data_IF_288794917587
#
_entry.id   IF_288794917587
#
_cell.length_a   1.000
_cell.length_b   1.000
_cell.length_c   1.000
_cell.angle_alpha   90.00
_cell.angle_beta   90.00
_cell.angle_gamma   90.00
#
_symmetry.space_group_name_H-M   'P 1'
#
loop_
_entity.id
_entity.type
_entity.pdbx_description
1 polymer ?
#
# COMPACT_ATOMS: atom_id res chain seq x y z
N UNK A 1 -5.52 -2.93 14.97
CA UNK A 1 -5.92 -1.58 14.70
C UNK A 1 -6.34 -1.05 16.25
N UNK A 2 -5.16 -0.12 16.43
CA UNK A 2 -5.28 1.01 17.56
C UNK A 2 -6.21 2.18 17.12
N UNK A 3 -7.36 2.25 18.47
CA UNK A 3 -8.33 2.92 18.40
C UNK A 3 -7.88 4.52 19.28
N UNK A 4 -7.43 5.28 19.31
CA UNK A 4 -7.64 6.64 20.53
C UNK A 4 -8.29 6.31 21.54
N UNK A 5 -8.08 6.16 22.83
CA UNK A 5 -8.64 6.11 24.00
C UNK A 5 -9.72 7.56 24.23
N UNK A 6 -9.19 8.62 23.60
CA UNK A 6 -9.74 10.14 24.15
C UNK A 6 -10.82 10.06 22.99
N UNK A 7 -10.73 9.21 21.40
CA UNK A 7 -12.02 9.56 20.78
C UNK A 7 -12.51 8.15 19.95
N UNK A 8 -13.07 7.27 20.82
CA UNK A 8 -13.26 5.92 19.30
C UNK A 8 -14.43 6.12 18.08
N UNK A 9 -13.74 5.69 17.59
CA UNK A 9 -14.40 5.91 15.89
C UNK A 9 -16.26 5.02 16.32
N UNK A 10 -17.53 6.20 16.28
CA UNK A 10 -18.67 5.72 16.20
C UNK A 10 -18.74 4.55 14.87
N UNK A 11 -19.32 3.68 14.93
CA UNK A 11 -19.54 2.90 13.33
C UNK A 11 -21.31 2.89 13.06
N UNK A 12 -21.70 3.18 12.21
CA UNK A 12 -22.71 3.22 11.86
C UNK A 12 -23.78 1.91 11.16
N UNK A 13 -24.23 1.66 11.73
CA UNK A 13 -24.84 0.06 11.60
C UNK A 13 -25.08 0.26 9.91
N UNK A 14 -25.10 -0.97 9.39
CA UNK A 14 -25.60 -1.06 7.60
C UNK A 14 -24.53 -0.04 6.81
N UNK A 15 -23.67 0.72 7.61
CA UNK A 15 -22.68 1.77 6.61
C UNK A 15 -20.70 1.04 6.86
N UNK A 16 -21.09 1.30 8.04
CA UNK A 16 -19.53 0.77 8.44
C UNK A 16 -19.27 -0.49 9.09
N UNK A 17 -18.00 -1.07 8.91
CA UNK A 17 -17.64 -2.66 8.70
C UNK A 17 -16.07 -2.40 9.62
N UNK A 18 -15.96 -3.11 10.96
CA UNK A 18 -14.65 -2.85 11.81
C UNK A 18 -13.98 -4.17 10.70
N UNK A 19 -12.52 -3.58 10.47
CA UNK A 19 -11.79 -4.13 9.96
C UNK A 19 -11.26 -5.67 10.51
N UNK A 20 -11.25 -4.79 11.94
CA UNK A 20 -10.66 -6.34 12.85
C UNK A 20 -11.48 -7.21 12.95
N UNK A 21 -12.71 -6.97 12.72
CA UNK A 21 -13.89 -8.02 13.51
C UNK A 21 -14.26 -9.27 11.75
N UNK A 22 -14.34 -8.07 10.56
CA UNK A 22 -14.52 -8.56 9.44
C UNK A 22 -13.25 -9.04 9.42
N UNK A 23 -12.04 -9.50 9.70
CA UNK A 23 -10.95 -10.50 8.92
C UNK A 23 -10.97 -11.78 9.84
N UNK A 24 -11.46 -11.42 11.40
CA UNK A 24 -11.27 -12.43 12.25
C UNK A 24 -12.45 -13.39 11.66
N UNK A 25 -13.47 -12.99 11.41
CA UNK A 25 -15.03 -13.77 11.13
C UNK A 25 -14.73 -14.27 9.71
N UNK A 26 -13.99 -13.74 8.92
CA UNK A 26 -13.64 -14.52 7.50
C UNK A 26 -12.37 -15.79 8.00
N UNK A 27 -11.96 -15.43 9.07
CA UNK A 27 -10.55 -16.60 9.23
C UNK A 27 -11.10 -17.71 10.37
N UNK A 28 -11.76 -17.17 11.46
CA UNK A 28 -12.58 -18.51 12.09
C UNK A 28 -13.40 -19.21 11.31
N UNK A 29 -14.06 -18.80 10.31
CA UNK A 29 -15.08 -19.55 8.78
C UNK A 29 -14.17 -20.45 7.89
N UNK A 30 -12.49 -20.43 7.78
CA UNK A 30 -11.60 -20.98 7.47
C UNK A 30 -11.67 -20.55 6.13
N UNK A 31 -11.66 -19.21 5.45
CA UNK A 31 -11.32 -18.62 4.61
C UNK A 31 -10.14 -18.56 4.06
N UNK A 32 -9.90 -18.98 2.96
CA UNK A 32 -8.83 -19.18 2.22
C UNK A 32 -8.94 -18.65 0.79
N UNK A 33 -8.00 -17.04 0.41
CA UNK A 33 -7.76 -16.69 -0.88
C UNK A 33 -6.62 -16.50 -1.48
N UNK A 34 -5.78 -17.25 -2.25
CA UNK A 34 -5.04 -17.49 -3.11
C UNK A 34 -4.80 -16.19 -3.87
N UNK A 35 -3.54 -15.70 -4.13
CA UNK A 35 -3.04 -14.57 -5.02
C UNK A 35 -3.55 -15.01 -6.28
N UNK A 36 -3.72 -14.04 -7.00
CA UNK A 36 -4.39 -14.15 -8.38
C UNK A 36 -2.88 -14.11 -9.34
N UNK A 37 -2.51 -14.99 -10.46
CA UNK A 37 -1.52 -14.53 -10.80
C UNK A 37 -1.76 -13.45 -12.21
N UNK A 38 -0.74 -12.85 -12.34
CA UNK A 38 -1.12 -11.97 -13.23
C UNK A 38 0.20 -11.19 -14.03
N UNK A 39 0.30 -11.31 -15.63
CA UNK A 39 1.49 -11.08 -15.86
C UNK A 39 2.24 -9.63 -15.35
N UNK A 40 3.62 -9.51 -15.35
CA UNK A 40 4.37 -8.29 -15.38
C UNK A 40 3.82 -7.38 -15.84
N UNK A 41 3.13 -7.14 -17.18
CA UNK A 41 2.82 -5.66 -17.90
C UNK A 41 1.23 -5.86 -17.38
N UNK A 42 0.44 -7.09 -16.87
CA UNK A 42 -0.55 -6.24 -16.38
C UNK A 42 -0.57 -4.99 -14.93
N UNK A 43 -1.94 -4.27 -15.56
CA UNK A 43 -2.00 -3.00 -14.75
C UNK A 43 -1.75 -3.15 -13.31
N UNK A 44 -0.99 -2.43 -12.38
CA UNK A 44 -1.03 -2.79 -11.05
C UNK A 44 -1.57 -1.38 -10.30
N UNK A 45 -1.83 -0.22 -11.00
CA UNK A 45 -2.62 0.81 -10.57
C UNK A 45 -2.67 2.17 -11.40
N UNK A 46 -3.60 3.16 -11.10
CA UNK A 46 -3.70 4.31 -12.04
C UNK A 46 -3.76 5.46 -10.86
N UNK A 47 -2.54 6.35 -11.50
CA UNK A 47 -2.38 7.70 -9.87
C UNK A 47 -2.58 8.83 -11.20
N UNK A 48 -3.49 9.27 -10.70
CA UNK A 48 -3.82 10.20 -11.65
C UNK A 48 -2.33 11.92 -11.69
N UNK A 49 -2.10 12.40 -12.19
CA UNK A 49 -1.45 13.70 -12.19
C UNK A 49 -1.92 15.12 -12.81
N UNK A 50 -1.32 15.99 -12.09
CA UNK A 50 -1.63 17.20 -12.93
C UNK A 50 -0.86 16.93 -14.30
N UNK A 51 -2.20 17.38 -15.01
CA UNK A 51 -1.49 17.43 -16.27
C UNK A 51 -1.69 19.00 -16.96
N UNK A 52 -0.30 19.37 -18.39
CA UNK A 52 -0.26 20.30 -18.51
C UNK A 52 -1.22 21.30 -19.57
N UNK A 53 -2.22 20.19 -19.90
CA UNK A 53 -3.82 20.70 -21.06
C UNK A 53 -4.88 20.58 -19.71
N UNK A 54 -4.70 20.96 -18.78
CA UNK A 54 -5.77 21.19 -17.66
C UNK A 54 -6.65 19.97 -17.22
N UNK A 55 -6.19 18.91 -17.94
CA UNK A 55 -7.03 17.66 -17.16
C UNK A 55 -6.29 16.76 -16.95
N UNK A 56 -6.41 15.86 -15.40
CA UNK A 56 -5.34 15.07 -14.97
C UNK A 56 -5.15 14.20 -16.18
N UNK A 57 -3.98 13.55 -16.14
CA UNK A 57 -3.71 12.31 -16.38
C UNK A 57 -3.29 11.06 -15.94
N UNK A 58 -4.11 9.44 -16.06
CA UNK A 58 -3.96 8.62 -15.67
C UNK A 58 -2.78 7.86 -15.82
N UNK A 59 -1.60 7.67 -14.96
CA UNK A 59 -0.80 7.12 -15.51
C UNK A 59 -0.66 5.69 -14.94
N UNK A 60 -0.57 4.59 -15.86
CA UNK A 60 -1.13 3.31 -15.34
C UNK A 60 0.84 2.79 -14.95
N UNK A 61 0.70 1.91 -14.19
CA UNK A 61 1.85 1.19 -13.63
C UNK A 61 1.44 -0.41 -13.53
N UNK A 62 2.77 -0.84 -14.42
CA UNK A 62 2.66 -2.50 -14.37
C UNK A 62 3.00 -3.13 -13.27
N UNK A 63 3.10 -4.17 -12.59
CA UNK A 63 3.39 -5.05 -12.41
C UNK A 63 4.82 -5.55 -12.18
N UNK A 64 5.48 -6.49 -12.57
CA UNK A 64 6.73 -6.64 -12.79
C UNK A 64 8.09 -5.52 -12.88
N UNK A 65 7.98 -4.40 -14.07
CA UNK A 65 9.06 -3.30 -13.76
C UNK A 65 8.58 -2.67 -12.48
N UNK A 66 7.77 -2.25 -12.26
CA UNK A 66 7.46 -1.74 -10.59
C UNK A 66 7.99 -2.68 -9.68
N UNK A 67 7.94 -3.45 -9.33
CA UNK A 67 8.14 -4.38 -8.44
C UNK A 67 9.87 -4.61 -8.36
N UNK A 68 10.31 -4.52 -9.43
CA UNK A 68 12.14 -4.90 -9.82
C UNK A 68 12.63 -4.24 -9.05
N UNK A 69 11.89 -2.58 -9.84
CA UNK A 69 12.75 -1.78 -9.57
C UNK A 69 12.37 -1.15 -7.95
N UNK A 70 11.71 -1.16 -7.49
CA UNK A 70 11.57 -0.70 -5.82
C UNK A 70 12.33 -1.49 -5.02
N UNK A 71 11.87 -2.80 -5.32
CA UNK A 71 13.10 -4.06 -4.67
C UNK A 71 14.39 -3.84 -5.24
N UNK A 72 15.17 -3.32 -5.67
CA UNK A 72 16.72 -2.67 -6.12
C UNK A 72 17.09 -1.63 -5.53
N UNK A 73 16.03 -0.44 -5.20
CA UNK A 73 16.28 0.59 -4.94
C UNK A 73 16.11 0.87 -3.12
N UNK A 74 15.75 -0.03 -3.14
CA UNK A 74 15.64 0.04 -1.20
C UNK A 74 16.78 -0.11 -0.26
N UNK A 75 17.82 -1.11 -1.42
CA UNK A 75 19.77 -1.32 -0.69
C UNK A 75 20.00 -0.42 -1.47
N UNK A 76 20.04 -0.35 -2.39
CA UNK A 76 20.75 0.44 -3.63
C UNK A 76 21.04 2.01 -3.70
N UNK A 77 20.03 2.50 -3.51
CA UNK A 77 19.66 4.04 -3.28
C UNK A 77 19.61 4.50 -1.50
N UNK A 78 18.73 3.73 -0.72
CA UNK A 78 18.44 4.05 0.19
C UNK A 78 19.75 3.00 1.71
N UNK A 79 20.08 2.17 0.71
CA UNK A 79 20.90 1.17 2.16
C UNK A 79 19.76 0.47 3.11
N UNK A 80 18.73 0.36 2.74
CA UNK A 80 18.21 -0.61 3.84
C UNK A 80 18.02 -1.68 3.50
N UNK A 81 17.97 -2.56 4.51
CA UNK A 81 17.75 -3.94 4.94
C UNK A 81 16.81 -4.46 5.30
N UNK A 82 16.27 -5.77 4.72
CA UNK A 82 15.33 -6.79 5.09
C UNK A 82 15.33 -6.50 6.73
N UNK A 83 13.93 -6.94 7.38
CA UNK A 83 13.88 -6.13 8.87
C UNK A 83 14.01 -4.99 9.32
N UNK A 84 15.11 -3.92 8.78
CA UNK A 84 14.70 -2.35 9.17
C UNK A 84 13.79 -1.84 8.74
N UNK A 85 13.58 -0.70 9.78
CA UNK A 85 12.00 0.11 9.60
C UNK A 85 12.65 1.26 8.69
N UNK A 86 11.34 1.44 7.49
CA UNK A 86 11.46 2.35 6.48
C UNK A 86 10.49 2.95 6.55
N UNK A 87 11.33 4.91 6.80
CA UNK A 87 10.12 6.16 7.07
C UNK A 87 9.58 6.89 5.53
N UNK A 88 9.13 7.17 4.64
CA UNK A 88 8.82 8.13 4.05
C UNK A 88 7.97 8.78 4.10
N UNK A 89 7.99 10.27 4.55
CA UNK A 89 6.90 11.15 4.84
C UNK A 89 6.83 11.89 4.03
N UNK A 90 5.57 11.11 3.39
CA UNK A 90 4.58 11.20 2.11
C UNK A 90 3.34 11.02 2.27
N UNK A 91 2.51 11.09 1.36
CA UNK A 91 0.81 10.70 1.54
C UNK A 91 0.76 9.64 0.44
N UNK A 92 -0.27 8.65 0.52
CA UNK A 92 -0.67 7.42 -0.43
C UNK A 92 -1.28 7.68 -1.52
N UNK A 93 -1.37 9.01 -1.60
CA UNK A 93 -2.33 9.44 -2.76
C UNK A 93 -1.04 9.67 -3.93
N UNK A 94 -0.04 10.13 -3.74
CA UNK A 94 1.35 10.29 -4.25
C UNK A 94 2.09 9.09 -4.94
N UNK A 95 3.16 9.39 -5.67
CA UNK A 95 3.73 8.06 -6.17
C UNK A 95 5.14 7.51 -5.26
N UNK A 96 5.25 8.43 -4.86
CA UNK A 96 6.03 8.64 -3.50
C UNK A 96 5.78 8.01 -2.00
N UNK A 97 4.39 7.95 -1.81
CA UNK A 97 3.76 7.21 -0.89
C UNK A 97 3.00 5.64 -1.83
N UNK A 98 2.70 5.10 -2.97
CA UNK A 98 2.68 3.96 -3.41
C UNK A 98 3.94 3.51 -3.60
N UNK A 99 4.98 4.18 -3.62
CA UNK A 99 6.64 3.39 -4.24
C UNK A 99 7.57 3.16 -3.05
N UNK A 100 7.00 4.11 -1.77
CA UNK A 100 7.93 4.00 -0.91
C UNK A 100 7.45 3.84 0.68
N UNK A 101 5.91 4.41 0.79
CA UNK A 101 5.12 3.92 2.09
C UNK A 101 4.70 2.37 1.71
N UNK A 102 4.18 1.90 0.37
CA UNK A 102 3.61 0.64 0.33
C UNK A 102 4.65 -0.13 -0.13
N UNK A 103 4.51 -0.29 -1.57
CA UNK A 103 5.30 -0.85 -2.37
C UNK A 103 6.85 -1.69 -1.92
N UNK A 104 7.65 -0.66 -1.76
CA UNK A 104 9.36 -0.71 -2.01
C UNK A 104 9.63 -1.35 -0.62
N UNK A 105 9.35 -0.86 0.61
CA UNK A 105 9.68 -1.62 1.86
C UNK A 105 8.98 -2.83 1.69
N UNK A 106 7.75 -3.26 1.79
CA UNK A 106 7.29 -4.45 2.04
C UNK A 106 7.68 -5.60 1.18
N UNK A 107 8.20 -5.58 0.01
CA UNK A 107 8.81 -5.80 -1.12
C UNK A 107 10.03 -6.23 -0.95
N UNK A 108 10.75 -5.19 0.04
CA UNK A 108 11.99 -5.48 0.82
C UNK A 108 12.26 -6.49 2.06
N UNK A 109 10.91 -6.51 2.67
CA UNK A 109 11.27 -6.94 3.81
C UNK A 109 11.05 -6.62 5.09
N UNK A 110 10.88 -5.03 4.91
CA UNK A 110 11.19 -3.90 6.13
C UNK A 110 10.01 -3.74 6.23
N UNK A 111 9.71 -2.85 7.91
CA UNK A 111 8.70 -2.39 8.30
C UNK A 111 8.35 -1.13 7.73
N UNK A 112 7.30 -0.55 7.45
CA UNK A 112 7.12 0.51 7.07
C UNK A 112 6.19 1.60 7.92
N UNK A 113 6.59 2.83 7.92
CA UNK A 113 5.82 3.79 8.89
C UNK A 113 4.61 4.50 8.10
N UNK A 114 3.73 4.45 8.20
CA UNK A 114 2.52 5.10 7.75
C UNK A 114 1.81 6.40 8.88
N UNK A 115 2.35 7.41 8.52
CA UNK A 115 1.79 8.30 9.47
C UNK A 115 0.47 9.09 8.73
N UNK A 116 0.13 9.52 9.39
CA UNK A 116 -1.27 10.39 9.32
C UNK A 116 -1.28 11.94 9.32
#
# INVERSE_FOLDING_TARGET
ILQRDQLRCEMKENHDIDYADAVARERAAGANVDCVAVLATDPLYIIYTSGTTGQPKGIVRDNGGHMVALKWSMENEFGVKPGEVFWAASDVGWVVGHSYIVYGPLLHGCTTVLFE
#
